data_IF_018754948997
#
_entry.id   IF_018754948997
#
_cell.length_a   1.000
_cell.length_b   1.000
_cell.length_c   1.000
_cell.angle_alpha   90.00
_cell.angle_beta   90.00
_cell.angle_gamma   90.00
#
_symmetry.space_group_name_H-M   'P 1'
#
loop_
_entity.id
_entity.type
_entity.pdbx_description
1 polymer ?
#
# COMPACT_ATOMS: atom_id res chain seq x y z
N UNK A 1 -39.10 -13.44 -10.55
CA UNK A 1 -37.82 -13.56 -10.37
C UNK A 1 -38.00 -12.18 -8.70
N UNK A 2 -38.32 -12.57 -7.48
CA UNK A 2 -38.00 -11.45 -6.88
C UNK A 2 -36.28 -11.16 -6.72
N UNK A 3 -36.80 -9.04 -7.05
CA UNK A 3 -35.75 -8.39 -6.37
C UNK A 3 -35.17 -8.49 -5.11
N UNK A 4 -33.92 -9.32 -4.94
CA UNK A 4 -33.08 -9.38 -3.25
C UNK A 4 -33.09 -7.85 -3.27
N UNK A 5 -33.62 -6.99 -2.64
CA UNK A 5 -33.30 -5.40 -2.09
C UNK A 5 -31.74 -5.93 -1.16
N UNK A 6 -30.60 -5.64 -2.05
CA UNK A 6 -29.16 -5.32 -1.05
C UNK A 6 -29.54 -4.04 0.04
N UNK A 7 -29.38 -4.48 1.11
CA UNK A 7 -29.86 -3.84 2.23
C UNK A 7 -28.72 -2.69 2.04
N UNK A 8 -28.64 -1.66 2.37
CA UNK A 8 -27.92 -0.10 2.80
C UNK A 8 -27.04 -0.56 3.85
N UNK A 9 -25.55 -0.74 3.55
CA UNK A 9 -24.87 -0.96 4.79
C UNK A 9 -24.25 0.89 5.33
N UNK A 10 -25.39 0.42 6.14
CA UNK A 10 -24.48 2.39 6.97
C UNK A 10 -23.29 2.54 6.82
N UNK A 11 -23.39 3.49 6.09
CA UNK A 11 -21.83 4.43 5.75
C UNK A 11 -21.93 4.76 7.29
N UNK A 12 -20.70 3.83 8.09
CA UNK A 12 -20.76 4.32 9.40
C UNK A 12 -19.32 5.32 9.10
N UNK A 13 -20.20 6.58 9.26
CA UNK A 13 -19.17 8.32 9.10
C UNK A 13 -18.63 8.62 10.35
N UNK A 14 -17.37 7.48 10.87
CA UNK A 14 -16.71 8.10 11.79
C UNK A 14 -15.88 9.40 11.56
N UNK A 15 -16.32 10.04 12.97
CA UNK A 15 -15.79 11.27 12.87
C UNK A 15 -14.35 11.49 13.28
N UNK A 16 -13.03 11.28 12.59
CA UNK A 16 -12.00 12.13 12.75
C UNK A 16 -11.39 12.96 11.43
N UNK A 17 -11.41 14.22 11.71
CA UNK A 17 -10.88 14.98 10.73
C UNK A 17 -9.61 14.69 10.50
N UNK A 18 -9.13 14.33 9.40
CA UNK A 18 -7.48 13.94 9.61
C UNK A 18 -7.09 12.02 9.09
N UNK A 19 -8.13 11.68 9.34
CA UNK A 19 -8.06 9.97 9.33
C UNK A 19 -7.22 9.45 7.93
N UNK A 20 -6.48 8.83 7.58
CA UNK A 20 -5.84 8.50 6.37
C UNK A 20 -6.70 7.01 5.99
N UNK A 21 -7.34 7.40 4.80
CA UNK A 21 -8.67 6.27 3.96
C UNK A 21 -8.20 6.36 2.85
N UNK A 22 -9.10 4.80 2.13
CA UNK A 22 -8.81 4.80 0.71
C UNK A 22 -7.93 4.23 -0.02
N UNK A 23 -7.32 4.61 -1.44
CA UNK A 23 -6.02 3.60 -1.86
C UNK A 23 -5.00 4.45 -1.63
N UNK A 24 -4.21 3.50 -0.42
CA UNK A 24 -2.53 4.28 -0.30
C UNK A 24 -1.88 3.30 -1.32
N UNK A 25 -1.44 3.86 -2.82
CA UNK A 25 -0.67 2.85 -3.44
C UNK A 25 1.35 2.52 -3.17
N UNK A 26 1.54 1.63 -2.97
CA UNK A 26 2.85 1.09 -3.12
C UNK A 26 3.33 1.21 -4.34
N UNK A 27 4.47 2.32 -4.06
CA UNK A 27 5.24 2.66 -5.57
C UNK A 27 5.90 1.36 -5.99
N UNK A 28 6.50 0.85 -7.01
CA UNK A 28 7.51 0.22 -7.88
C UNK A 28 8.87 1.19 -7.73
N UNK A 29 9.65 0.34 -7.85
CA UNK A 29 11.10 0.54 -7.81
C UNK A 29 11.23 0.78 -9.58
N UNK A 30 11.22 1.81 -10.11
CA UNK A 30 11.89 1.76 -11.69
C UNK A 30 13.33 1.81 -11.58
N UNK A 31 14.02 1.01 -12.79
CA UNK A 31 15.61 0.77 -13.07
C UNK A 31 15.65 1.09 -14.29
N UNK A 32 17.17 1.72 -14.71
CA UNK A 32 17.43 2.14 -15.89
C UNK A 32 17.70 1.04 -16.27
N UNK A 33 18.53 0.15 -17.57
CA UNK A 33 19.02 -0.67 -18.26
C UNK A 33 20.80 -1.30 -17.63
N UNK A 34 20.78 0.22 -16.88
CA UNK A 34 22.36 -0.24 -16.18
C UNK A 34 22.20 -0.44 -14.61
N UNK A 35 20.71 -0.72 -14.23
CA UNK A 35 20.48 -1.31 -13.17
C UNK A 35 20.54 -0.49 -11.93
N UNK A 36 20.55 1.24 -12.21
CA UNK A 36 20.35 2.37 -11.23
C UNK A 36 18.82 2.10 -11.19
N UNK A 37 18.66 2.95 -10.17
CA UNK A 37 17.44 3.46 -9.63
C UNK A 37 16.85 4.74 -10.97
N UNK A 38 15.86 4.50 -11.22
CA UNK A 38 15.29 5.57 -12.25
C UNK A 38 14.55 6.86 -11.49
N UNK A 39 15.41 7.47 -10.94
CA UNK A 39 14.14 8.52 -10.01
C UNK A 39 13.39 9.52 -11.01
N UNK A 40 13.75 9.78 -12.11
CA UNK A 40 12.58 10.43 -12.83
C UNK A 40 11.75 9.04 -13.10
N UNK A 41 11.58 8.15 -13.39
CA UNK A 41 10.37 7.29 -13.44
C UNK A 41 9.51 7.05 -12.36
N UNK A 42 10.44 6.99 -11.26
CA UNK A 42 9.73 7.14 -9.68
C UNK A 42 8.88 8.27 -9.09
N UNK A 43 9.83 9.49 -9.98
CA UNK A 43 9.28 10.86 -9.47
C UNK A 43 7.60 11.06 -11.06
N UNK A 44 7.72 10.52 -11.92
CA UNK A 44 6.81 10.05 -12.85
C UNK A 44 5.12 9.27 -12.51
N UNK A 45 5.69 7.81 -11.30
CA UNK A 45 5.17 7.07 -10.61
C UNK A 45 4.16 7.97 -9.86
N UNK A 46 4.58 8.81 -9.12
CA UNK A 46 4.53 9.57 -7.90
C UNK A 46 3.06 10.91 -8.78
N UNK A 47 3.65 11.08 -10.27
CA UNK A 47 2.45 11.92 -10.53
C UNK A 47 1.61 11.51 -11.07
N UNK A 48 1.58 10.19 -11.52
CA UNK A 48 0.72 9.69 -12.25
C UNK A 48 -0.37 9.09 -11.09
N UNK A 49 0.36 8.66 -9.90
CA UNK A 49 -1.05 8.58 -9.09
C UNK A 49 -1.67 9.41 -8.48
N UNK A 50 -1.21 10.82 -8.57
CA UNK A 50 -1.86 12.21 -8.31
C UNK A 50 -2.50 12.37 -9.39
N UNK A 51 -2.53 11.96 -10.87
CA UNK A 51 -3.52 12.20 -11.79
C UNK A 51 -4.31 11.51 -11.27
N UNK A 52 -4.87 10.18 -11.61
CA UNK A 52 -5.27 9.32 -10.50
C UNK A 52 -6.71 9.27 -10.11
N UNK A 53 -6.13 10.52 -9.08
CA UNK A 53 -6.91 10.93 -7.51
C UNK A 53 -7.15 9.69 -6.53
N UNK A 54 -5.89 8.69 -6.19
CA UNK A 54 -5.43 8.33 -4.99
C UNK A 54 -5.54 9.53 -3.75
N UNK A 55 -5.32 8.12 -3.11
CA UNK A 55 -5.40 9.13 -1.18
C UNK A 55 -4.16 9.45 -1.29
N UNK A 56 -3.22 8.47 -1.04
CA UNK A 56 -1.74 8.33 -1.10
C UNK A 56 -0.82 7.65 -1.87
N UNK A 57 0.24 8.24 -1.05
CA UNK A 57 1.59 6.63 -2.28
C UNK A 57 2.62 6.68 -0.65
N UNK A 58 3.03 5.26 -1.01
CA UNK A 58 3.72 4.84 0.30
C UNK A 58 5.50 4.37 -0.56
N UNK A 59 6.16 4.14 0.07
CA UNK A 59 7.94 3.76 -0.85
C UNK A 59 8.54 4.03 0.31
N UNK A 60 9.94 2.96 0.72
CA UNK A 60 9.46 1.89 -0.33
C UNK A 60 9.05 0.40 1.03
N UNK A 61 8.17 -0.45 0.21
CA UNK A 61 7.79 -1.62 1.20
C UNK A 61 8.30 -2.79 -0.09
N UNK A 62 8.04 -4.10 0.66
CA UNK A 62 8.33 -5.42 -0.59
C UNK A 62 7.82 -5.45 -1.68
N UNK A 63 6.80 -4.72 -2.21
CA UNK A 63 6.73 -4.19 -3.63
C UNK A 63 7.13 -3.53 -4.18
N UNK A 64 7.96 -2.72 -3.55
CA UNK A 64 8.92 -1.84 -4.32
C UNK A 64 10.70 -2.50 -4.68
N UNK A 65 10.85 -3.22 -4.04
CA UNK A 65 12.06 -4.33 -3.83
C UNK A 65 12.88 -3.69 -2.87
N UNK A 66 12.78 -3.38 -1.60
CA UNK A 66 12.87 -2.23 -0.56
C UNK A 66 14.27 -2.90 -0.51
N UNK A 67 14.67 -4.15 -0.06
CA UNK A 67 15.34 -5.09 0.40
C UNK A 67 16.81 -5.05 -0.91
N UNK A 68 16.45 -4.75 -2.09
CA UNK A 68 17.45 -4.39 -3.09
C UNK A 68 18.38 -3.24 -3.26
N UNK A 69 18.05 -1.70 -2.13
CA UNK A 69 17.96 -1.04 -2.14
C UNK A 69 18.86 -0.48 -1.13
N UNK A 70 19.91 0.37 -1.63
CA UNK A 70 21.12 0.82 -0.94
C UNK A 70 20.53 1.95 0.34
N UNK A 71 21.03 2.20 1.27
CA UNK A 71 20.71 3.29 2.19
C UNK A 71 20.73 4.43 1.25
N UNK A 72 21.36 4.96 0.01
CA UNK A 72 21.35 6.35 -0.57
C UNK A 72 20.43 6.03 -1.70
N UNK A 73 20.47 4.93 -2.10
CA UNK A 73 19.30 4.78 -3.09
C UNK A 73 17.74 5.26 -2.19
N UNK A 74 17.45 4.63 -1.27
CA UNK A 74 16.49 4.72 -0.55
C UNK A 74 16.13 6.52 0.38
N UNK A 75 17.20 7.45 0.85
CA UNK A 75 17.08 8.84 0.87
C UNK A 75 16.80 8.96 -0.13
N UNK A 76 17.84 9.31 -1.26
CA UNK A 76 17.30 9.64 -2.87
C UNK A 76 15.71 9.29 -3.22
N UNK A 77 15.32 8.60 -2.87
CA UNK A 77 13.92 7.73 -3.12
C UNK A 77 12.42 8.59 -2.21
N UNK A 78 13.32 8.86 -1.20
CA UNK A 78 12.19 9.64 -0.41
C UNK A 78 12.19 11.11 -0.61
N UNK A 79 13.49 11.79 -0.99
CA UNK A 79 13.65 13.24 -1.52
C UNK A 79 13.00 13.47 -3.11
N UNK A 80 12.72 12.24 -3.77
CA UNK A 80 12.33 12.55 -5.22
C UNK A 80 10.68 12.15 -4.65
N UNK A 81 10.41 11.32 -4.25
CA UNK A 81 8.61 11.53 -3.49
C UNK A 81 8.28 12.69 -3.00
N UNK A 82 8.84 12.84 -1.72
CA UNK A 82 8.73 13.93 -1.14
C UNK A 82 8.00 15.41 -2.17
N UNK A 83 9.14 15.29 -3.01
CA UNK A 83 9.35 16.34 -3.99
C UNK A 83 7.92 16.75 -5.05
N UNK A 84 7.85 15.44 -5.53
CA UNK A 84 6.94 15.29 -6.46
C UNK A 84 5.63 15.25 -6.18
N UNK A 85 5.38 15.28 -4.67
CA UNK A 85 4.28 14.49 -4.33
C UNK A 85 3.36 16.31 -3.77
N UNK A 86 4.39 17.18 -3.87
CA UNK A 86 4.35 18.44 -3.23
C UNK A 86 2.80 18.84 -4.20
N UNK A 87 1.79 19.62 -3.30
CA UNK A 87 0.62 20.41 -3.72
C UNK A 87 -0.15 19.35 -4.04
N UNK A 88 0.08 18.36 -3.74
CA UNK A 88 -0.85 16.91 -4.63
C UNK A 88 -1.75 16.86 -3.93
N UNK A 89 -1.75 17.33 -2.75
CA UNK A 89 -3.06 16.46 -1.61
C UNK A 89 -3.22 15.03 -1.42
N UNK A 90 -1.83 14.59 -1.89
CA UNK A 90 -2.35 12.56 -1.26
C UNK A 90 -1.36 13.25 -0.22
N UNK A 91 -1.35 11.58 0.28
CA UNK A 91 -0.59 11.53 1.75
C UNK A 91 0.49 11.10 1.40
N UNK A 92 1.70 11.08 1.70
CA UNK A 92 2.99 10.29 1.93
C UNK A 92 3.28 9.55 2.86
N UNK A 93 3.56 8.28 2.77
CA UNK A 93 3.98 7.85 3.94
C UNK A 93 5.71 6.74 3.36
N UNK A 94 6.50 7.13 3.94
CA UNK A 94 7.84 6.26 3.61
C UNK A 94 8.47 4.91 4.67
N UNK A 95 8.41 4.22 3.84
CA UNK A 95 8.80 3.08 4.49
C UNK A 95 10.25 3.00 5.31
N UNK A 96 10.29 2.94 6.34
CA UNK A 96 11.49 2.85 7.45
C UNK A 96 12.00 1.86 8.08
N UNK A 97 11.57 0.83 7.85
CA UNK A 97 11.66 -0.76 8.50
C UNK A 97 13.36 -0.83 7.54
N UNK A 98 13.75 -1.37 8.51
CA UNK A 98 15.17 -2.19 8.12
C UNK A 98 15.91 -3.99 8.73
N UNK A 99 16.56 -4.27 8.83
CA UNK A 99 17.01 -5.48 9.43
C UNK A 99 17.49 -5.12 11.14
N UNK A 100 17.47 -4.02 12.10
CA UNK A 100 17.74 -3.56 12.79
C UNK A 100 17.12 -1.87 13.69
N UNK A 101 16.92 -2.01 14.93
CA UNK A 101 16.47 -0.53 15.13
C UNK A 101 17.81 0.30 14.98
N UNK A 102 18.33 0.28 14.78
CA UNK A 102 19.00 1.38 14.29
C UNK A 102 19.25 1.78 13.03
N UNK A 103 19.34 1.01 12.12
CA UNK A 103 18.94 1.41 10.78
C UNK A 103 17.63 1.40 10.50
N UNK A 104 16.77 1.02 11.44
CA UNK A 104 15.10 1.73 11.02
C UNK A 104 15.43 3.79 11.86
N UNK A 105 15.93 3.66 12.44
CA UNK A 105 16.27 4.88 13.35
C UNK A 105 16.78 6.19 12.45
N UNK A 106 17.80 5.39 11.88
CA UNK A 106 18.25 6.38 10.47
C UNK A 106 17.54 6.50 9.88
N UNK A 107 16.48 5.74 9.28
CA UNK A 107 15.60 6.15 8.00
C UNK A 107 14.52 7.03 8.09
N UNK A 108 13.97 6.30 9.96
CA UNK A 108 13.09 7.60 10.37
C UNK A 108 13.44 9.08 10.58
N UNK A 109 14.54 8.89 10.85
CA UNK A 109 15.11 10.44 11.16
C UNK A 109 15.09 11.46 10.02
N UNK A 110 15.78 10.76 9.13
CA UNK A 110 15.99 11.42 7.43
C UNK A 110 14.47 11.45 6.71
N UNK A 111 13.66 10.16 7.11
CA UNK A 111 12.31 10.53 6.41
C UNK A 111 11.55 11.83 6.99
N UNK A 112 11.64 11.98 8.85
CA UNK A 112 10.86 12.81 9.64
C UNK A 112 11.61 14.46 9.00
N UNK A 113 12.80 14.78 8.40
CA UNK A 113 13.03 15.86 7.92
C UNK A 113 12.47 16.26 6.59
N UNK A 114 11.89 15.23 6.08
CA UNK A 114 11.07 15.87 4.50
C UNK A 114 9.81 15.83 4.92
N UNK A 115 9.27 15.68 6.24
CA UNK A 115 7.46 16.28 6.44
C UNK A 115 6.72 14.90 5.90
N UNK A 116 6.90 13.83 6.27
CA UNK A 116 5.67 13.34 5.74
C UNK A 116 4.58 13.01 6.48
N UNK A 117 3.13 12.48 5.80
CA UNK A 117 1.82 12.35 6.25
C UNK A 117 1.77 11.67 7.19
N UNK A 118 2.91 10.31 7.26
CA UNK A 118 3.00 9.25 8.22
C UNK A 118 4.22 7.98 7.60
N UNK A 119 4.48 7.39 8.57
CA UNK A 119 5.84 6.03 8.24
C UNK A 119 4.79 4.42 8.26
N UNK A 120 5.33 3.89 7.61
CA UNK A 120 5.22 2.59 7.81
C UNK A 120 6.47 1.85 8.35
N UNK A 121 6.19 0.92 9.19
CA UNK A 121 7.40 -0.31 9.62
C UNK A 121 7.04 -1.69 9.78
N UNK A 122 8.00 -2.70 9.49
CA UNK A 122 7.66 -4.07 9.59
C UNK A 122 8.83 -4.33 10.83
N UNK A 123 8.59 -5.15 11.62
CA UNK A 123 9.34 -6.02 12.53
C UNK A 123 10.22 -6.42 11.83
N UNK A 124 11.60 -5.97 13.05
CA UNK A 124 12.92 -6.32 12.17
C UNK A 124 12.68 -8.06 12.28
N UNK A 125 14.14 -8.55 11.24
CA UNK A 125 13.65 -10.06 11.35
C UNK A 125 14.73 -10.81 12.05
N UNK A 126 15.04 -9.79 12.71
CA UNK A 126 16.08 -10.29 13.81
C UNK A 126 15.70 -10.29 15.19
N UNK A 127 14.40 -9.61 15.21
CA UNK A 127 13.41 -9.80 16.73
C UNK A 127 13.15 -11.18 17.30
N UNK A 128 12.65 -11.21 18.21
CA UNK A 128 12.87 -12.77 18.68
C UNK A 128 11.91 -12.99 20.12
N UNK A 129 11.62 -11.59 20.17
CA UNK A 129 9.76 -11.33 21.03
C UNK A 129 9.45 -10.48 20.36
N UNK A 130 7.50 -10.27 21.18
CA UNK A 130 7.27 -9.20 21.16
C UNK A 130 7.52 -8.20 22.23
N UNK A 131 8.27 -8.20 23.03
CA UNK A 131 9.02 -7.27 23.73
C UNK A 131 10.29 -6.45 22.64
N UNK A 132 10.22 -7.65 22.29
CA UNK A 132 11.67 -6.71 21.67
C UNK A 132 11.12 -5.47 20.22
N UNK A 133 9.87 -5.86 19.49
CA UNK A 133 9.22 -5.48 18.68
C UNK A 133 8.54 -4.36 19.01
N UNK A 134 7.84 -4.12 20.52
CA UNK A 134 7.38 -2.98 21.19
C UNK A 134 8.60 -2.06 21.54
N UNK A 135 9.78 -2.25 21.86
CA UNK A 135 11.04 -1.55 21.67
C UNK A 135 11.00 -1.18 20.51
N UNK A 136 11.32 -1.58 19.59
CA UNK A 136 11.15 -1.34 18.26
C UNK A 136 10.32 -0.49 17.47
N UNK A 137 9.21 -0.43 18.15
CA UNK A 137 7.84 0.54 17.71
C UNK A 137 8.09 1.73 18.57
N UNK A 138 8.51 1.33 19.54
CA UNK A 138 8.78 3.02 20.66
C UNK A 138 10.10 3.85 20.21
N UNK A 139 10.89 3.21 19.78
CA UNK A 139 12.47 3.54 19.62
C UNK A 139 11.45 4.70 17.88
N UNK A 140 10.47 4.21 16.94
CA UNK A 140 10.06 4.53 16.25
C UNK A 140 9.19 5.81 16.51
N UNK A 141 8.13 5.39 17.94
CA UNK A 141 7.38 6.92 18.54
C UNK A 141 8.51 8.02 18.96
N UNK A 142 9.43 7.36 19.26
CA UNK A 142 10.39 8.43 19.98
C UNK A 142 10.96 9.57 18.97
N UNK A 143 10.84 9.55 17.65
CA UNK A 143 11.29 10.04 16.82
C UNK A 143 9.87 10.96 15.88
N UNK A 144 9.26 10.00 16.00
CA UNK A 144 7.69 11.17 15.14
C UNK A 144 6.24 11.23 15.66
N UNK A 145 5.75 12.00 15.93
CA UNK A 145 4.34 12.15 16.31
C UNK A 145 3.31 11.60 15.02
N UNK A 146 3.63 11.39 14.07
CA UNK A 146 3.02 11.24 13.14
C UNK A 146 2.13 9.93 12.91
N UNK A 147 1.60 9.04 12.33
CA UNK A 147 0.99 8.11 12.12
C UNK A 147 1.92 7.02 11.57
N UNK A 148 1.67 5.72 12.48
CA UNK A 148 2.98 4.72 12.26
C UNK A 148 2.02 3.55 11.98
N UNK A 149 1.97 3.39 10.60
CA UNK A 149 1.67 1.90 10.36
C UNK A 149 2.44 0.91 10.52
N UNK A 150 1.75 -0.09 11.32
CA UNK A 150 2.21 -1.34 12.10
C UNK A 150 1.84 -2.17 11.04
N UNK A 151 2.55 -2.66 10.52
CA UNK A 151 2.59 -4.30 9.34
C UNK A 151 2.20 -5.29 10.16
N UNK A 152 1.92 -6.00 9.48
CA UNK A 152 1.75 -7.45 10.26
C UNK A 152 2.36 -8.70 9.95
N UNK A 153 2.78 -8.26 8.84
CA UNK A 153 3.67 -9.48 7.59
C UNK A 153 5.12 -9.08 7.42
N UNK A 154 5.86 -9.89 6.69
CA UNK A 154 6.88 -9.33 6.57
C UNK A 154 8.50 -9.54 7.51
N UNK A 155 8.10 -9.26 8.58
CA UNK A 155 8.98 -9.20 9.76
C UNK A 155 9.65 -11.01 10.17
N UNK A 156 9.96 -10.99 11.51
CA UNK A 156 10.29 -12.25 12.13
C UNK A 156 9.12 -13.45 11.92
N UNK A 157 9.03 -14.47 12.54
CA UNK A 157 7.87 -15.62 12.42
C UNK A 157 7.40 -15.41 13.99
N UNK A 158 6.74 -14.64 14.31
CA UNK A 158 6.37 -13.90 15.68
C UNK A 158 4.71 -13.29 15.20
N UNK A 159 4.15 -13.91 16.08
CA UNK A 159 2.34 -13.22 15.36
C UNK A 159 2.59 -12.28 16.12
N UNK A 160 1.85 -10.59 15.75
CA UNK A 160 1.32 -9.56 16.03
C UNK A 160 0.08 -9.67 16.87
N UNK A 161 -0.08 -10.89 17.91
CA UNK A 161 -1.75 -10.89 18.02
C UNK A 161 -2.28 -9.31 18.23
N UNK A 162 -3.90 -9.82 18.43
CA UNK A 162 -4.53 -8.87 18.43
C UNK A 162 -4.28 -7.77 19.66
N UNK A 163 -4.28 -8.52 20.76
CA UNK A 163 -4.10 -8.01 21.88
C UNK A 163 -2.90 -6.99 21.90
N UNK A 164 -1.47 -7.95 21.68
CA UNK A 164 -0.25 -7.09 20.93
C UNK A 164 -0.76 -5.80 20.34
N UNK A 165 -1.27 -5.66 18.82
CA UNK A 165 -1.80 -4.58 18.77
C UNK A 165 -2.61 -3.57 19.26
N UNK A 166 -3.60 -3.88 20.15
CA UNK A 166 -4.10 -2.90 21.16
C UNK A 166 -3.28 -2.24 22.02
N UNK A 167 -2.63 -3.04 22.56
CA UNK A 167 -1.87 -2.83 24.10
C UNK A 167 -0.63 -1.48 22.86
N UNK A 168 0.02 -2.12 22.49
CA UNK A 168 1.09 -0.96 21.26
C UNK A 168 0.36 0.26 21.41
N UNK A 169 -1.00 0.44 20.28
CA UNK A 169 -1.89 1.50 20.30
C UNK A 169 -2.25 2.30 21.31
N UNK A 170 -2.20 1.57 22.63
CA UNK A 170 -2.81 2.30 23.74
C UNK A 170 -1.47 3.07 24.51
N UNK A 171 -0.39 2.40 24.28
CA UNK A 171 1.00 2.61 24.40
C UNK A 171 1.63 3.78 24.15
N UNK A 172 1.19 3.83 22.12
CA UNK A 172 1.90 4.45 21.61
C UNK A 172 0.71 4.77 20.36
N UNK A 173 -0.10 5.97 20.79
CA UNK A 173 -1.11 6.33 19.76
C UNK A 173 -0.84 6.21 18.31
N UNK A 174 0.33 6.70 17.75
CA UNK A 174 1.24 6.87 16.41
C UNK A 174 0.71 5.08 16.31
N UNK A 175 0.88 4.36 16.84
CA UNK A 175 1.22 2.80 16.32
C UNK A 175 -0.46 2.35 16.01
N UNK A 176 -1.54 3.33 15.92
CA UNK A 176 -2.79 2.84 16.03
C UNK A 176 -3.51 2.48 14.47
N UNK A 177 -2.70 2.60 13.57
CA UNK A 177 -2.67 2.22 12.26
C UNK A 177 -2.10 1.20 11.52
N UNK A 178 -2.80 0.07 11.37
CA UNK A 178 -2.67 -1.42 11.17
C UNK A 178 -2.88 -1.75 9.45
N UNK A 179 -1.65 -2.33 8.91
CA UNK A 179 -2.10 -2.45 7.50
C UNK A 179 -1.70 -4.35 8.37
N UNK A 180 -2.64 -4.90 7.91
CA UNK A 180 -3.12 -6.65 8.42
C UNK A 180 -3.27 -7.20 7.01
N UNK A 181 -2.11 -8.35 7.31
CA UNK A 181 -1.65 -9.32 6.26
C UNK A 181 -1.59 -10.54 6.95
N UNK A 182 -1.74 -10.84 8.14
CA UNK A 182 -1.25 -12.23 8.33
C UNK A 182 -2.54 -13.00 8.71
N UNK A 183 -2.19 -14.31 8.62
CA UNK A 183 -3.14 -15.33 9.17
C UNK A 183 -4.37 -15.21 8.45
N UNK A 184 -5.53 -15.42 9.11
CA UNK A 184 -6.37 -15.14 8.60
C UNK A 184 -7.43 -13.65 8.50
N UNK A 185 -6.56 -13.10 7.54
CA UNK A 185 -6.43 -11.63 7.75
C UNK A 185 -7.63 -10.76 8.32
N UNK A 186 -9.01 -11.25 7.28
CA UNK A 186 -10.41 -10.63 7.49
C UNK A 186 -10.93 -11.09 8.98
N UNK A 187 -10.57 -12.43 9.36
CA UNK A 187 -11.01 -12.71 10.75
C UNK A 187 -10.41 -11.37 11.70
N UNK A 188 -9.15 -11.61 11.72
CA UNK A 188 -8.19 -10.18 12.44
C UNK A 188 -8.91 -8.97 11.79
N UNK A 189 -9.16 -8.13 10.83
CA UNK A 189 -10.01 -7.13 10.63
C UNK A 189 -11.33 -7.32 11.90
N UNK A 190 -12.34 -7.78 11.98
CA UNK A 190 -13.28 -8.10 12.20
C UNK A 190 -12.72 -8.00 14.05
N UNK A 191 -11.31 -8.48 13.99
CA UNK A 191 -11.17 -8.29 15.60
C UNK A 191 -10.86 -7.02 15.83
N UNK A 192 -10.35 -6.55 14.88
CA UNK A 192 -9.43 -5.08 15.25
C UNK A 192 -10.70 -3.81 15.38
N UNK A 193 -11.07 -4.01 14.78
CA UNK A 193 -12.76 -3.30 14.37
C UNK A 193 -13.44 -3.45 16.05
N UNK A 194 -13.28 -4.37 16.78
CA UNK A 194 -14.54 -3.50 18.09
C UNK A 194 -13.18 -2.58 18.91
N UNK A 195 -11.78 -2.62 18.57
CA UNK A 195 -11.09 -1.44 19.08
C UNK A 195 -10.97 -0.43 17.85
N UNK A 196 -11.77 0.45 16.95
CA UNK A 196 -12.07 1.40 16.36
C UNK A 196 -13.06 2.13 17.38
N UNK A 197 -12.83 3.59 17.18
CA UNK A 197 -12.00 4.38 16.95
C UNK A 197 -11.10 4.09 17.86
N UNK A 198 -10.68 3.76 19.22
CA UNK A 198 -9.77 3.88 20.03
C UNK A 198 -9.68 2.55 21.10
N UNK A 199 -8.66 2.43 21.04
CA UNK A 199 -7.00 2.74 20.77
C UNK A 199 -7.00 2.40 18.84
N UNK A 200 -7.50 1.60 17.96
CA UNK A 200 -6.98 1.43 16.97
C UNK A 200 -8.05 2.28 15.78
N UNK A 201 -7.12 3.12 15.45
CA UNK A 201 -7.07 4.30 14.88
C UNK A 201 -7.60 3.93 13.12
N UNK A 202 -7.06 3.12 12.43
CA UNK A 202 -7.50 3.03 10.95
C UNK A 202 -6.74 1.37 10.92
N UNK A 203 -7.70 0.67 9.46
CA UNK A 203 -7.05 -0.78 9.58
C UNK A 203 -7.25 -0.56 8.11
N UNK A 204 -5.99 -0.92 7.37
CA UNK A 204 -6.04 -1.46 6.01
C UNK A 204 -5.31 -2.80 5.47
N UNK A 205 -6.40 -2.78 4.62
CA UNK A 205 -6.08 -4.16 3.71
C UNK A 205 -4.63 -3.83 2.74
N UNK A 206 -4.20 -5.53 2.12
CA UNK A 206 -3.52 -5.19 1.31
C UNK A 206 -3.46 -6.41 0.17
N UNK A 207 -2.70 -7.09 -0.33
CA UNK A 207 -2.83 -8.19 -1.41
C UNK A 207 -3.28 -7.98 -2.32
N UNK A 208 -2.63 -6.90 -3.18
CA UNK A 208 -2.94 -6.22 -4.36
C UNK A 208 -4.51 -5.95 -3.95
N UNK A 209 -5.31 -5.88 -2.97
CA UNK A 209 -6.65 -5.42 -2.39
C UNK A 209 -7.65 -6.71 -3.23
N UNK A 210 -7.34 -8.07 -3.53
CA UNK A 210 -7.52 -9.25 -3.76
C UNK A 210 -9.18 -9.44 -2.84
N UNK A 211 -8.71 -8.84 -1.60
CA UNK A 211 -9.98 -8.95 -0.64
C UNK A 211 -11.04 -7.91 -0.62
N UNK A 212 -10.15 -7.04 -1.05
CA UNK A 212 -10.58 -4.90 -0.86
C UNK A 212 -12.35 -4.95 -1.22
N UNK A 213 -12.87 -5.21 -1.84
CA UNK A 213 -14.34 -5.14 -1.75
C UNK A 213 -15.17 -5.98 -0.47
N UNK A 214 -14.25 -6.92 -0.02
CA UNK A 214 -14.89 -7.28 1.21
C UNK A 214 -14.51 -6.62 2.36
N UNK A 215 -12.80 -6.66 2.34
CA UNK A 215 -12.65 -5.56 3.14
C UNK A 215 -13.41 -4.29 3.35
N UNK A 216 -13.53 -3.40 2.26
CA UNK A 216 -14.63 -2.61 2.36
C UNK A 216 -16.18 -2.77 3.34
N UNK A 217 -16.83 -3.79 2.95
CA UNK A 217 -17.94 -4.17 3.45
C UNK A 217 -17.64 -4.35 5.10
N UNK A 218 -16.49 -5.21 5.40
CA UNK A 218 -16.06 -4.92 6.89
C UNK A 218 -15.95 -3.83 7.24
N UNK A 219 -15.77 -2.94 6.80
CA UNK A 219 -15.54 -1.06 7.22
C UNK A 219 -14.14 -0.85 7.40
N UNK A 220 -13.63 -1.66 6.74
CA UNK A 220 -12.11 -0.94 7.12
C UNK A 220 -11.36 0.24 6.13
N UNK A 221 -10.58 0.72 6.61
CA UNK A 221 -10.30 2.51 5.95
C UNK A 221 -9.86 2.40 4.54
N UNK A 222 -9.20 1.51 4.10
CA UNK A 222 -8.77 1.32 3.42
C UNK A 222 -7.64 -0.12 2.60
N UNK A 223 -6.82 0.34 1.25
CA UNK A 223 -5.92 -0.87 1.19
C UNK A 223 -4.78 -0.24 1.03
N UNK A 224 -3.78 -0.67 1.16
CA UNK A 224 -2.48 -0.29 1.12
C UNK A 224 -1.74 -1.35 0.06
N UNK A 225 -1.45 -1.28 -1.09
CA UNK A 225 -1.09 -2.53 -2.01
C UNK A 225 -0.32 -1.53 -2.67
N UNK A 226 0.49 -2.67 -3.63
CA UNK A 226 1.34 -2.56 -5.04
C UNK A 226 1.07 -2.28 -6.23
N UNK A 227 0.00 -1.50 -6.43
CA UNK A 227 -0.90 -1.48 -7.67
C UNK A 227 -0.82 -0.14 -8.11
N UNK A 228 0.02 0.70 -8.04
CA UNK A 228 0.08 1.91 -8.76
C UNK A 228 -0.06 2.09 -10.32
N UNK A 229 0.39 0.95 -10.87
CA UNK A 229 -0.18 0.36 -12.35
C UNK A 229 -1.63 0.48 -12.72
N UNK A 230 -1.91 0.68 -11.76
CA UNK A 230 -3.68 0.77 -11.99
C UNK A 230 -4.09 1.34 -10.93
N UNK A 231 -4.00 2.65 -10.42
CA UNK A 231 -4.04 3.79 -9.27
C UNK A 231 -5.42 4.34 -10.08
N UNK A 232 -5.58 4.71 -11.16
CA UNK A 232 -6.84 5.07 -11.64
C UNK A 232 -8.20 4.31 -11.26
N UNK A 233 -8.23 2.91 -11.41
CA UNK A 233 -8.73 1.81 -10.56
C UNK A 233 -9.45 1.11 -9.33
N UNK A 234 -8.20 1.57 -8.71
CA UNK A 234 -8.17 1.73 -7.05
C UNK A 234 -8.78 2.96 -6.73
N UNK A 235 -8.25 4.47 -6.86
CA UNK A 235 -9.04 5.73 -7.06
C UNK A 235 -10.38 5.86 -7.39
N UNK A 236 -10.89 5.17 -8.44
CA UNK A 236 -12.09 4.96 -8.71
C UNK A 236 -13.15 3.68 -7.64
N UNK A 237 -13.04 2.79 -7.45
CA UNK A 237 -13.50 2.16 -6.69
C UNK A 237 -13.67 2.23 -5.03
N UNK A 238 -12.57 3.21 -5.02
CA UNK A 238 -12.94 3.89 -3.50
C UNK A 238 -14.09 4.90 -3.88
N UNK A 239 -14.19 5.61 -4.81
CA UNK A 239 -15.05 6.71 -4.96
C UNK A 239 -16.41 6.06 -5.55
N UNK A 240 -16.76 4.66 -6.10
CA UNK A 240 -17.90 4.32 -6.11
C UNK A 240 -18.42 3.47 -4.96
N UNK A 241 -16.73 3.01 -3.81
CA UNK A 241 -17.74 2.95 -2.72
C UNK A 241 -18.06 3.83 -1.56
N UNK A 242 -17.20 4.92 -1.79
CA UNK A 242 -17.75 6.47 -0.65
C UNK A 242 -19.22 7.08 -1.19
N UNK A 243 -19.34 6.61 -2.58
CA UNK A 243 -20.69 7.10 -2.88
C UNK A 243 -21.64 5.88 -2.74
N UNK A 244 -21.67 4.39 -2.42
CA UNK A 244 -22.71 3.68 -2.37
C UNK A 244 -22.52 2.76 -3.81
N UNK A 245 -22.09 3.01 -5.20
CA UNK A 245 -22.45 2.89 -6.35
C UNK A 245 -21.74 1.14 -6.29
N UNK A 246 -22.83 0.82 -5.63
CA UNK A 246 -22.42 -1.23 -5.64
C UNK A 246 -22.48 -1.50 -7.62
N UNK A 247 -23.05 -0.88 -8.37
CA UNK A 247 -23.13 -1.89 -9.63
C UNK A 247 -21.81 -1.49 -10.10
N UNK A 248 -21.07 -0.28 -10.21
CA UNK A 248 -19.80 0.38 -11.19
C UNK A 248 -18.79 -0.33 -9.95
N UNK A 249 -18.94 -0.03 -8.59
CA UNK A 249 -17.62 -0.68 -7.85
C UNK A 249 -17.70 -2.63 -8.21
N UNK A 250 -18.58 -3.41 -8.23
CA UNK A 250 -18.75 -4.76 -8.65
C UNK A 250 -18.21 -5.07 -10.03
N UNK A 251 -18.66 -4.10 -10.81
CA UNK A 251 -18.24 -4.28 -11.74
C UNK A 251 -16.64 -3.61 -12.44
N UNK A 252 -15.90 -2.65 -12.09
CA UNK A 252 -14.67 -2.27 -11.77
C UNK A 252 -13.69 -2.99 -10.84
N UNK A 253 -14.38 -3.66 -9.85
CA UNK A 253 -13.71 -4.49 -9.21
C UNK A 253 -13.15 -6.23 -9.95
N UNK A 254 -14.22 -6.48 -10.68
CA UNK A 254 -14.09 -7.90 -11.23
C UNK A 254 -13.49 -7.83 -12.65
N UNK A 255 -13.13 -6.62 -12.97
CA UNK A 255 -12.31 -6.49 -14.03
C UNK A 255 -10.69 -5.99 -13.60
N UNK A 256 -10.20 -5.59 -12.47
CA UNK A 256 -9.33 -5.63 -11.60
C UNK A 256 -9.11 -7.01 -11.38
N UNK A 257 -9.89 -7.45 -10.70
CA UNK A 257 -9.25 -8.81 -10.25
C UNK A 257 -8.86 -9.85 -11.82
N UNK A 258 -9.64 -9.53 -13.00
CA UNK A 258 -9.64 -10.35 -14.25
C UNK A 258 -7.71 -9.85 -14.91
N UNK A 259 -7.24 -9.20 -14.35
CA UNK A 259 -5.37 -8.57 -14.61
C UNK A 259 -4.75 -9.07 -13.77
N UNK A 260 -5.61 -8.78 -12.54
CA UNK A 260 -4.66 -9.02 -11.57
C UNK A 260 -4.20 -11.24 -11.10
N UNK A 261 -5.13 -11.50 -11.61
CA UNK A 261 -4.92 -12.94 -11.75
C UNK A 261 -3.52 -13.54 -12.62
N UNK A 262 -3.35 -12.22 -13.44
CA UNK A 262 -1.87 -12.91 -13.93
C UNK A 262 -0.79 -12.67 -13.47
N UNK A 263 -0.74 -12.09 -12.50
CA UNK A 263 0.66 -11.93 -11.60
C UNK A 263 1.12 -12.82 -10.93
N UNK A 264 0.42 -14.18 -11.08
CA UNK A 264 0.92 -15.48 -10.78
C UNK A 264 0.81 -16.85 -12.06
N UNK A 265 0.46 -15.92 -12.94
CA UNK A 265 1.01 -16.68 -14.10
C UNK A 265 2.16 -16.23 -14.85
N UNK A 266 2.19 -15.03 -15.09
CA UNK A 266 3.08 -14.18 -15.83
C UNK A 266 4.25 -13.41 -15.09
N UNK A 267 5.46 -13.53 -15.01
CA UNK A 267 6.17 -13.16 -13.56
C UNK A 267 6.48 -11.49 -14.75
N UNK A 268 6.45 -10.26 -13.77
CA UNK A 268 6.42 -8.91 -14.39
C UNK A 268 5.32 -8.27 -15.22
N UNK A 269 4.33 -9.34 -15.19
CA UNK A 269 3.34 -8.47 -15.40
C UNK A 269 2.95 -6.79 -15.27
N UNK A 270 3.23 -6.84 -13.82
CA UNK A 270 3.05 -5.35 -13.50
C UNK A 270 4.01 -3.98 -14.12
N UNK A 271 5.18 -4.73 -14.21
CA UNK A 271 6.13 -3.93 -15.10
C UNK A 271 6.02 -3.54 -16.18
N UNK A 272 5.35 -4.93 -16.97
CA UNK A 272 4.94 -4.47 -18.33
C UNK A 272 3.50 -3.28 -18.25
N UNK A 273 2.68 -3.24 -17.70
CA UNK A 273 1.61 -2.21 -17.44
C UNK A 273 2.03 -1.37 -17.05
N UNK A 274 3.36 -1.13 -16.15
CA UNK A 274 4.02 0.18 -16.25
C UNK A 274 4.25 1.16 -17.67
N UNK A 275 5.21 -0.11 -17.99
CA UNK A 275 6.19 0.39 -19.11
C UNK A 275 4.93 0.41 -20.34
N UNK A 276 3.74 -0.03 -20.52
CA UNK A 276 2.71 -0.17 -21.41
C UNK A 276 2.27 1.69 -21.37
N UNK A 277 2.07 2.04 -19.92
CA UNK A 277 1.11 3.17 -19.43
C UNK A 277 1.81 4.13 -19.54
N UNK A 278 3.95 4.04 -20.51
CA UNK A 278 4.33 4.95 -20.58
C UNK A 278 5.46 5.29 -19.02
N UNK A 279 4.62 4.90 -17.98
CA UNK A 279 4.97 5.87 -16.84
C UNK A 279 6.80 5.32 -16.50
N UNK A 280 6.97 3.97 -16.89
CA UNK A 280 8.36 3.60 -16.79
C UNK A 280 8.85 2.93 -17.98
N UNK A 281 10.12 3.66 -18.17
CA UNK A 281 11.15 3.38 -19.49
C UNK A 281 11.44 1.52 -19.88
N UNK A 282 12.01 0.77 -18.83
CA UNK A 282 11.96 -0.46 -18.87
C UNK A 282 10.95 -1.26 -17.37
N UNK A 283 11.22 -2.43 -18.08
CA UNK A 283 10.34 -3.55 -17.13
C UNK A 283 11.86 -4.43 -16.46
N UNK A 284 12.68 -3.49 -16.10
CA UNK A 284 13.85 -4.03 -15.13
C UNK A 284 13.55 -4.36 -13.69
N UNK A 285 14.56 -5.12 -13.49
CA UNK A 285 13.98 -5.50 -11.54
C UNK A 285 15.21 -6.21 -11.20
N UNK A 286 15.61 -5.88 -9.99
CA UNK A 286 16.50 -6.58 -9.17
C UNK A 286 16.52 -8.17 -8.84
N UNK A 287 14.84 -8.38 -9.21
CA UNK A 287 14.50 -9.65 -8.33
C UNK A 287 14.94 -10.20 -9.67
N UNK A 288 15.06 -10.47 -10.90
CA UNK A 288 15.00 -11.07 -12.39
C UNK A 288 14.60 -10.07 -13.75
N UNK A 289 14.83 -11.20 -14.62
CA UNK A 289 14.80 -10.35 -15.84
C UNK A 289 13.62 -10.84 -16.53
N UNK A 290 12.53 -10.41 -16.90
CA UNK A 290 11.66 -10.56 -17.38
C UNK A 290 11.19 -10.32 -18.65
N UNK A 291 10.60 -11.57 -19.85
CA UNK A 291 10.58 -11.66 -21.16
C UNK A 291 9.15 -11.81 -21.46
N UNK A 292 8.47 -11.13 -22.13
CA UNK A 292 6.97 -11.62 -22.75
C UNK A 292 7.05 -12.43 -24.23
N UNK A 293 6.30 -13.37 -23.96
CA UNK A 293 5.98 -14.63 -25.78
C UNK A 293 5.20 -13.69 -25.99
N UNK A 294 4.69 -13.55 -27.62
CA UNK A 294 3.51 -12.83 -28.02
C UNK A 294 2.32 -13.19 -27.41
N UNK A 295 2.24 -14.62 -26.96
CA UNK A 295 1.37 -14.90 -26.38
C UNK A 295 0.73 -14.77 -25.06
N UNK A 296 2.04 -13.98 -24.35
CA UNK A 296 1.71 -13.43 -23.22
C UNK A 296 1.46 -12.12 -23.24
N UNK A 297 1.76 -11.72 -24.15
CA UNK A 297 1.46 -9.73 -24.03
C UNK A 297 0.28 -9.63 -24.74
N UNK A 298 -0.46 -10.74 -25.51
CA UNK A 298 -1.78 -10.97 -25.92
C UNK A 298 -2.80 -10.80 -24.90
N UNK A 299 -2.79 -11.74 -24.07
CA UNK A 299 -3.36 -12.29 -22.74
C UNK A 299 -3.03 -11.06 -21.76
N UNK A 300 -1.97 -10.74 -21.60
CA UNK A 300 -2.02 -8.84 -21.01
C UNK A 300 -2.88 -8.25 -21.53
N UNK A 301 -2.74 -7.88 -22.72
CA UNK A 301 -3.50 -7.07 -23.38
C UNK A 301 -5.27 -7.47 -23.22
N UNK A 302 -5.16 -8.33 -23.49
CA UNK A 302 -6.84 -8.57 -23.76
C UNK A 302 -7.72 -8.60 -22.36
N UNK A 303 -6.84 -8.89 -21.50
CA UNK A 303 -7.56 -8.23 -19.82
C UNK A 303 -7.42 -7.33 -19.52
N UNK A 304 -6.24 -6.32 -20.04
CA UNK A 304 -5.52 -4.72 -19.96
C UNK A 304 -6.91 -4.20 -20.15
N UNK A 305 -7.59 -4.57 -21.50
CA UNK A 305 -8.19 -3.61 -22.48
C UNK A 305 -9.72 -3.41 -21.55
N UNK A 306 -10.10 -4.68 -20.89
CA UNK A 306 -11.55 -4.68 -19.41
C UNK A 306 -11.63 -3.62 -19.26
N UNK A 307 -9.95 -3.03 -18.53
CA UNK A 307 -9.94 -1.83 -17.79
C UNK A 307 -10.29 -0.64 -18.44
N UNK A 308 -10.59 -0.55 -19.85
CA UNK A 308 -10.24 0.63 -20.56
C UNK A 308 -11.14 1.62 -20.43
N UNK A 309 -12.37 1.56 -19.28
CA UNK A 309 -14.05 2.40 -18.71
C UNK A 309 -12.92 3.27 -17.70
N UNK A 310 -12.34 3.06 -16.95
CA UNK A 310 -11.64 2.90 -15.59
C UNK A 310 -10.56 3.56 -15.57
N UNK A 311 -9.52 3.84 -16.88
CA UNK A 311 -7.96 4.02 -17.22
C UNK A 311 -8.39 5.85 -17.64
N UNK A 312 -7.53 6.46 -16.47
CA UNK A 312 -7.30 7.77 -17.07
C UNK A 312 -6.61 7.76 -18.45
N UNK A 313 -6.63 8.52 -19.29
CA UNK A 313 -6.76 9.39 -20.50
C UNK A 313 -5.73 9.82 -20.81
#
# INVERSE_FOLDING_TARGET
>A
LSASALLPYPAILSAAENKMRGALMILSTPYTDDNQVDFEDLAKEVRFCAQCGVQGVVWPQNSSEQRYLSSQERMKGFEVIAEASRGTGMSVVFGVQADDTQGMINYAEFAESLNPDGMIAIPPTTANSLSEIRDYYKALCDITAKPIFVQTSGGPDIELTIEFLVDLAREFPQCGYIKEEYGNVHERMLALQKYQPDPILSIFGATLGRGWLYEMRIGTDGVMTGGAMYADVYAKLWDFYEKGDELSLRDCYSKLLLIQNLDNLIPGVRLWVMQKRGIFKTTKSRRGVYSFSSMQIAEIEYRYNALEPYLVT
#
